data_IF_511169437963
#
_entry.id   IF_511169437963
#
_cell.length_a   1.000
_cell.length_b   1.000
_cell.length_c   1.000
_cell.angle_alpha   90.00
_cell.angle_beta   90.00
_cell.angle_gamma   90.00
#
_symmetry.space_group_name_H-M   'P 1'
#
loop_
_entity.id
_entity.type
_entity.pdbx_description
1 polymer ?
#
# COMPACT_ATOMS: atom_id res chain seq x y z
N UNK A 1 -15.13 6.97 -3.86
CA UNK A 1 -14.00 7.72 -4.26
C UNK A 1 -14.04 9.52 -5.08
N UNK A 2 -12.94 10.29 -4.27
CA UNK A 2 -13.06 11.72 -4.62
C UNK A 2 -11.76 11.58 -6.12
N UNK A 3 -12.17 11.54 -7.17
CA UNK A 3 -11.57 11.90 -8.24
C UNK A 3 -10.48 13.12 -8.52
N UNK A 4 -11.24 14.11 -7.92
CA UNK A 4 -9.98 15.73 -7.43
C UNK A 4 -8.78 15.26 -6.79
N UNK A 5 -8.82 14.55 -5.46
CA UNK A 5 -7.91 14.63 -4.30
C UNK A 5 -6.89 13.70 -5.57
N UNK A 6 -7.50 12.57 -6.69
CA UNK A 6 -6.55 11.69 -7.44
C UNK A 6 -6.43 12.31 -8.06
N UNK A 7 -6.71 13.19 -8.96
CA UNK A 7 -6.08 13.86 -10.61
C UNK A 7 -4.87 14.95 -9.50
N UNK A 8 -4.87 15.60 -8.19
CA UNK A 8 -4.23 16.20 -7.42
C UNK A 8 -3.15 15.36 -7.13
N UNK A 9 -3.15 14.15 -6.62
CA UNK A 9 -2.35 13.61 -6.23
C UNK A 9 -1.29 13.22 -7.44
N UNK A 10 -1.75 12.52 -8.44
CA UNK A 10 -1.29 12.29 -9.61
C UNK A 10 -0.32 13.59 -9.95
N UNK A 11 -1.03 14.15 -10.50
CA UNK A 11 -0.07 15.61 -11.55
C UNK A 11 1.52 16.19 -10.20
N UNK A 12 1.01 15.99 -8.93
CA UNK A 12 2.29 16.35 -7.60
C UNK A 12 3.11 14.84 -7.77
N UNK A 13 2.92 14.19 -8.38
CA UNK A 13 3.56 12.64 -8.45
C UNK A 13 4.59 12.60 -10.11
N UNK A 14 3.60 13.41 -10.98
CA UNK A 14 4.49 13.77 -11.95
C UNK A 14 5.81 14.79 -12.07
N UNK A 15 6.91 14.77 -12.71
CA UNK A 15 7.68 15.08 -13.07
C UNK A 15 7.28 16.27 -13.38
N UNK A 16 7.67 18.09 -12.66
CA UNK A 16 7.30 19.34 -13.46
C UNK A 16 5.92 19.44 -13.22
N UNK A 17 5.19 18.24 -12.57
CA UNK A 17 3.94 18.58 -11.96
C UNK A 17 2.94 19.01 -12.97
N UNK A 18 3.24 18.32 -14.68
CA UNK A 18 2.47 18.24 -15.81
C UNK A 18 1.82 17.09 -16.20
N UNK A 19 0.85 16.81 -16.91
CA UNK A 19 0.17 15.32 -17.42
C UNK A 19 -0.37 15.91 -18.81
N UNK A 20 -0.29 14.76 -19.47
CA UNK A 20 -1.22 15.00 -20.57
C UNK A 20 -2.87 14.51 -20.46
N UNK A 21 -3.85 14.62 -20.84
CA UNK A 21 -5.08 14.16 -21.03
C UNK A 21 -5.18 12.10 -20.56
N UNK A 22 -4.01 11.67 -21.38
CA UNK A 22 -3.80 10.75 -22.18
C UNK A 22 -3.05 9.99 -20.48
N UNK A 23 -1.83 10.57 -20.10
CA UNK A 23 -1.08 10.15 -19.03
C UNK A 23 -1.90 10.13 -18.13
N UNK A 24 -2.58 11.05 -17.97
CA UNK A 24 -4.09 11.07 -16.62
C UNK A 24 -4.76 10.21 -16.74
N UNK A 25 -5.68 9.83 -17.57
CA UNK A 25 -6.07 8.75 -18.03
C UNK A 25 -5.43 7.11 -17.29
N UNK A 26 -4.29 7.12 -18.02
CA UNK A 26 -3.71 6.20 -18.12
C UNK A 26 -3.45 5.79 -16.41
N UNK A 27 -2.99 7.07 -15.47
CA UNK A 27 -2.81 6.47 -14.10
C UNK A 27 -4.01 6.66 -13.66
N UNK A 28 -5.21 6.99 -14.11
CA UNK A 28 -6.51 6.95 -13.03
C UNK A 28 -6.61 5.42 -13.39
N UNK A 29 -6.74 4.78 -14.49
CA UNK A 29 -6.48 3.23 -14.49
C UNK A 29 -6.11 2.35 -13.68
N UNK A 30 -4.85 2.85 -13.92
CA UNK A 30 -3.75 1.92 -13.00
C UNK A 30 -3.92 2.27 -11.45
N UNK A 31 -4.59 3.56 -11.03
CA UNK A 31 -4.93 3.63 -9.67
C UNK A 31 -6.60 3.10 -9.30
N UNK A 32 -7.20 3.02 -10.34
CA UNK A 32 -8.27 2.24 -9.91
C UNK A 32 -8.21 0.74 -10.16
N UNK A 33 -7.38 0.25 -10.60
CA UNK A 33 -6.73 -1.11 -10.55
C UNK A 33 -5.91 -1.14 -9.20
N UNK A 34 -5.71 -0.20 -8.33
CA UNK A 34 -4.63 -0.59 -7.51
C UNK A 34 -5.59 -0.17 -5.97
N UNK A 35 -5.45 -1.77 -5.23
CA UNK A 35 -6.25 -2.30 -3.77
C UNK A 35 -6.68 -1.49 -3.12
N UNK A 36 -7.42 -1.92 -2.21
CA UNK A 36 -7.75 -0.88 -1.04
C UNK A 36 -7.97 0.08 -0.52
N UNK A 37 -5.83 -0.22 -0.25
CA UNK A 37 -5.13 0.71 0.40
C UNK A 37 -4.93 2.29 -0.29
N UNK A 38 -5.07 2.47 -1.68
CA UNK A 38 -4.97 3.34 -2.54
C UNK A 38 -6.06 4.39 -2.15
N UNK A 39 -7.14 3.29 -2.34
CA UNK A 39 -8.90 3.83 -2.26
C UNK A 39 -9.04 4.51 -1.07
N UNK A 40 -8.77 3.68 0.01
CA UNK A 40 -8.92 4.04 1.53
C UNK A 40 -7.71 5.10 1.47
N UNK A 41 -6.54 5.62 1.34
CA UNK A 41 -6.13 6.66 1.34
C UNK A 41 -6.63 7.75 0.89
N UNK A 42 -7.04 8.22 -0.67
CA UNK A 42 -7.80 8.76 -1.25
C UNK A 42 -9.25 9.42 -0.93
N UNK A 43 -9.71 8.17 0.00
CA UNK A 43 -11.27 8.56 0.70
C UNK A 43 -11.01 9.49 2.14
N UNK A 44 -9.76 8.93 2.75
CA UNK A 44 -9.53 9.87 3.81
C UNK A 44 -9.04 11.06 3.32
N UNK A 45 -8.11 11.76 2.66
CA UNK A 45 -7.84 12.93 2.43
C UNK A 45 -9.29 13.57 1.72
N UNK A 46 -9.96 13.19 1.23
CA UNK A 46 -11.52 13.48 0.50
C UNK A 46 -12.58 13.86 1.50
N UNK A 47 -12.46 13.21 2.70
CA UNK A 47 -13.52 13.13 3.78
C UNK A 47 -12.95 14.39 4.70
N UNK A 48 -11.35 15.00 4.64
CA UNK A 48 -11.20 16.05 5.38
C UNK A 48 -11.75 17.71 4.40
N UNK A 49 -12.03 17.19 3.24
CA UNK A 49 -12.38 18.56 2.48
C UNK A 49 -13.26 18.32 1.40
N UNK A 50 -14.69 17.76 2.13
CA UNK A 50 -15.86 17.54 1.50
C UNK A 50 -16.65 18.41 -0.17
N UNK A 51 -16.13 19.49 0.21
CA UNK A 51 -16.36 20.63 -0.76
C UNK A 51 -15.13 21.18 -1.24
N UNK A 52 -14.14 20.31 -1.73
CA UNK A 52 -13.00 20.38 -2.52
C UNK A 52 -13.30 20.57 -4.00
N UNK A 53 -13.44 21.68 -4.42
CA UNK A 53 -13.34 22.19 -5.90
C UNK A 53 -11.64 22.29 -6.71
N UNK A 54 -11.11 21.42 -7.04
CA UNK A 54 -9.99 21.83 -7.57
C UNK A 54 -9.50 22.62 -8.89
N UNK A 55 -10.80 22.95 -9.28
CA UNK A 55 -10.83 23.98 -10.81
C UNK A 55 -11.13 25.13 -10.36
N UNK A 56 -12.43 25.41 -9.38
CA UNK A 56 -12.52 26.52 -8.88
C UNK A 56 -11.53 27.42 -8.62
N UNK A 57 -10.57 26.32 -7.20
CA UNK A 57 -10.07 27.34 -6.87
C UNK A 57 -8.46 27.02 -7.14
N UNK A 58 -8.22 26.87 -8.65
CA UNK A 58 -7.22 26.85 -9.19
C UNK A 58 -6.21 26.44 -8.80
N UNK A 59 -6.27 25.65 -8.32
CA UNK A 59 -5.11 24.09 -7.19
C UNK A 59 -4.78 23.58 -8.70
N UNK A 60 -5.60 23.15 -9.87
CA UNK A 60 -4.94 22.62 -11.21
C UNK A 60 -5.37 23.50 -12.12
N UNK A 61 -4.75 23.77 -13.10
CA UNK A 61 -5.10 24.49 -14.40
C UNK A 61 -4.87 23.50 -15.46
N UNK A 62 -5.90 23.93 -16.51
CA UNK A 62 -5.65 23.13 -17.88
C UNK A 62 -5.29 24.09 -18.85
N UNK A 63 -4.19 23.58 -19.71
CA UNK A 63 -3.28 24.20 -20.46
C UNK A 63 -2.76 23.74 -22.06
N UNK A 64 -3.14 24.14 -23.14
CA UNK A 64 -2.73 23.38 -24.82
C UNK A 64 -1.84 21.92 -24.38
N UNK A 65 -1.15 21.89 -23.26
CA UNK A 65 0.24 20.91 -23.39
C UNK A 65 -0.74 19.96 -22.41
N UNK A 66 -1.16 20.14 -21.67
CA UNK A 66 -2.40 19.17 -20.80
C UNK A 66 -3.10 19.69 -19.36
N UNK A 67 -2.47 19.32 -18.09
CA UNK A 67 -3.32 19.89 -17.02
C UNK A 67 -1.46 20.11 -16.26
N UNK A 68 -2.09 20.59 -15.44
CA UNK A 68 -0.65 21.16 -14.75
C UNK A 68 -0.99 21.63 -12.96
N UNK A 69 -0.60 21.29 -12.13
CA UNK A 69 -1.13 21.59 -10.97
C UNK A 69 0.09 23.14 -10.21
N UNK A 70 -0.74 24.00 -9.40
CA UNK A 70 -0.14 24.90 -9.01
C UNK A 70 0.55 24.99 -8.09
N UNK A 71 1.20 25.77 -7.61
CA UNK A 71 1.99 26.17 -6.10
C UNK A 71 1.21 26.39 -5.32
N UNK A 72 -0.02 26.39 -5.17
CA UNK A 72 -1.08 26.41 -4.52
C UNK A 72 -1.59 25.12 -3.88
N UNK A 73 -1.75 24.50 -5.59
CA UNK A 73 -2.68 23.35 -5.11
C UNK A 73 -1.65 21.81 -4.31
N UNK A 74 -0.32 22.54 -5.38
CA UNK A 74 1.18 22.01 -3.91
C UNK A 74 1.02 21.84 -2.79
N UNK A 75 0.87 23.46 -2.12
CA UNK A 75 1.36 23.70 -0.62
C UNK A 75 -0.28 23.39 0.06
N UNK A 76 -1.81 23.23 -1.01
CA UNK A 76 -2.83 22.97 -0.35
C UNK A 76 -2.59 21.51 -0.16
N UNK A 77 -2.33 20.74 -0.93
CA UNK A 77 -2.23 19.18 -0.90
C UNK A 77 -0.96 18.68 0.29
N UNK A 78 -0.08 19.33 0.36
CA UNK A 78 1.02 19.18 1.32
C UNK A 78 0.48 19.95 2.94
N UNK A 79 -0.43 20.57 2.91
CA UNK A 79 -1.44 21.22 4.03
C UNK A 79 -2.59 19.93 4.75
N UNK A 80 -2.78 19.58 3.82
CA UNK A 80 -4.19 18.29 3.67
C UNK A 80 -3.34 17.50 3.99
N UNK A 81 -1.81 16.28 3.52
CA UNK A 81 -1.72 15.76 4.03
C UNK A 81 -1.40 15.66 5.36
N UNK A 82 -0.51 16.85 5.87
CA UNK A 82 0.28 16.98 7.10
C UNK A 82 -0.90 16.65 7.98
N UNK A 83 -2.05 17.65 7.58
CA UNK A 83 -3.51 17.11 8.94
C UNK A 83 -3.55 15.82 9.40
N UNK A 84 -3.45 15.11 7.61
CA UNK A 84 -3.82 13.35 7.55
C UNK A 84 -2.79 12.85 8.31
N UNK A 85 -1.54 13.21 8.44
CA UNK A 85 -0.61 12.71 8.92
C UNK A 85 -0.21 12.56 10.52
N UNK A 86 -0.67 13.69 10.92
CA UNK A 86 -0.58 14.01 12.16
C UNK A 86 -1.93 13.40 13.18
N UNK A 87 -2.90 13.38 12.28
CA UNK A 87 -4.27 12.30 13.22
C UNK A 87 -3.80 10.90 13.03
N UNK A 88 -3.09 10.34 11.90
CA UNK A 88 -2.40 8.96 12.54
C UNK A 88 -1.57 8.95 13.64
N UNK A 89 -0.76 9.83 13.78
CA UNK A 89 0.25 9.59 14.55
C UNK A 89 -0.79 9.88 16.35
N UNK A 90 -1.62 10.45 16.47
CA UNK A 90 -2.58 10.60 17.65
C UNK A 90 -3.26 9.82 17.83
N UNK A 91 -3.69 9.07 17.36
CA UNK A 91 -4.20 7.57 17.64
C UNK A 91 -3.08 6.54 18.67
N UNK A 92 -3.50 6.19 19.61
CA UNK A 92 -2.68 5.84 20.66
C UNK A 92 -2.58 4.10 20.26
N UNK A 93 -1.11 3.56 19.95
CA UNK A 93 -0.77 2.73 19.62
C UNK A 93 -1.67 1.36 19.14
N UNK A 94 -1.86 0.72 17.85
CA UNK A 94 -1.61 -0.73 18.01
C UNK A 94 -0.01 -0.73 17.25
N UNK A 95 0.66 -0.34 18.39
CA UNK A 95 1.86 -0.97 17.97
C UNK A 95 2.26 -2.33 17.28
N UNK A 96 2.29 -2.78 16.42
CA UNK A 96 3.58 -3.87 15.92
C UNK A 96 3.14 -3.74 14.17
N UNK A 97 3.56 -2.77 13.34
CA UNK A 97 4.05 -3.65 11.77
C UNK A 97 5.52 -2.80 11.46
N UNK A 98 6.47 -3.38 11.91
CA UNK A 98 7.70 -3.61 11.68
C UNK A 98 8.11 -2.04 10.41
N UNK A 99 8.54 -1.29 10.26
CA UNK A 99 8.92 -0.61 9.37
C UNK A 99 10.15 -1.44 8.75
N UNK A 100 9.74 -2.19 7.65
CA UNK A 100 10.58 -2.97 6.29
C UNK A 100 11.09 -1.35 5.95
N UNK A 101 12.03 -1.05 6.23
CA UNK A 101 12.41 0.34 5.61
C UNK A 101 13.61 -0.86 4.20
N UNK A 102 13.48 -0.43 2.95
CA UNK A 102 13.63 -1.23 1.86
C UNK A 102 15.26 -1.68 2.01
N UNK A 103 15.53 -2.89 1.80
CA UNK A 103 16.83 -3.74 1.27
C UNK A 103 16.45 -3.76 -0.19
N UNK A 104 17.48 -3.26 -0.84
CA UNK A 104 17.81 -3.35 -2.51
C UNK A 104 18.02 -4.90 -1.80
N UNK A 105 17.56 -5.69 -2.70
CA UNK A 105 18.15 -7.26 -3.30
C UNK A 105 18.90 -7.37 -4.45
N UNK A 106 20.24 -7.16 -4.00
CA UNK A 106 21.12 -6.88 -5.06
C UNK A 106 21.93 -8.92 -4.64
N UNK A 107 21.88 -9.87 -5.55
CA UNK A 107 22.94 -10.45 -6.11
C UNK A 107 23.35 -12.21 -5.19
N UNK A 108 23.01 -13.11 -5.31
CA UNK A 108 23.94 -14.33 -5.47
C UNK A 108 23.42 -15.38 -5.09
N UNK A 109 23.33 -16.22 -5.32
CA UNK A 109 24.34 -17.94 -5.01
C UNK A 109 23.72 -18.53 -3.71
N UNK A 110 22.29 -19.19 -3.77
CA UNK A 110 21.88 -20.03 -2.39
C UNK A 110 23.30 -20.34 -1.92
N UNK A 111 23.45 -20.63 -0.83
CA UNK A 111 24.02 -20.93 0.12
C UNK A 111 23.57 -22.02 1.12
N UNK A 112 23.62 -23.06 1.07
CA UNK A 112 23.08 -24.37 1.59
C UNK A 112 23.61 -24.63 3.39
N UNK A 113 22.48 -24.64 3.98
CA UNK A 113 22.52 -24.77 5.43
C UNK A 113 21.58 -26.08 5.86
N UNK A 114 21.59 -27.19 6.14
CA UNK A 114 21.03 -28.05 6.22
C UNK A 114 20.62 -28.63 8.08
N UNK A 115 20.05 -28.46 8.66
CA UNK A 115 19.65 -28.72 10.07
C UNK A 115 18.94 -29.78 9.84
N UNK A 116 18.53 -30.87 10.12
CA UNK A 116 18.14 -31.70 10.85
C UNK A 116 17.39 -31.78 11.90
N UNK A 117 15.73 -31.84 12.07
CA UNK A 117 15.02 -32.25 13.16
C UNK A 117 15.27 -33.47 14.08
N UNK A 118 15.68 -33.31 15.16
CA UNK A 118 15.54 -34.95 15.78
C UNK A 118 14.22 -34.86 16.76
N UNK A 119 13.59 -35.82 16.33
CA UNK A 119 12.39 -35.83 16.68
C UNK A 119 12.32 -37.52 17.00
N UNK A 120 12.71 -37.42 18.77
CA UNK A 120 11.87 -39.20 19.37
C UNK A 120 10.93 -39.38 19.38
N UNK A 121 10.59 -40.53 19.13
CA UNK A 121 8.96 -41.23 19.26
C UNK A 121 9.01 -41.56 20.83
N UNK A 122 8.39 -41.68 21.50
CA UNK A 122 7.72 -42.08 22.68
C UNK A 122 6.25 -41.74 22.71
N UNK A 123 5.39 -43.21 22.47
CA UNK A 123 3.88 -43.12 23.10
C UNK A 123 3.30 -43.07 22.31
N UNK A 124 2.56 -44.24 21.42
CA UNK A 124 1.50 -44.64 22.29
C UNK A 124 0.07 -44.59 21.77
N UNK A 125 -0.65 -45.62 21.24
CA UNK A 125 -1.51 -46.48 21.40
C UNK A 125 -2.20 -47.32 20.59
N UNK A 126 -1.99 -48.96 21.15
CA UNK A 126 -3.01 -49.52 21.02
C UNK A 126 -3.61 -50.49 19.91
N UNK A 127 -3.25 -51.12 19.56
CA UNK A 127 -4.04 -52.81 19.09
C UNK A 127 -3.75 -53.99 19.81
N UNK A 128 -5.03 -54.66 20.18
CA UNK A 128 -5.19 -55.75 21.10
C UNK A 128 -5.14 -57.40 20.34
N UNK A 129 -4.51 -58.33 20.67
CA UNK A 129 -5.08 -59.77 20.75
C UNK A 129 -3.57 -60.59 20.59
N UNK A 130 -3.71 -61.59 21.70
CA UNK A 130 -2.92 -63.12 21.91
C UNK A 130 -4.40 -63.55 21.22
N UNK A 131 -3.74 -65.13 20.77
CA UNK A 131 -2.90 -66.05 21.02
C UNK A 131 -2.61 -66.72 20.03
N UNK A 132 -2.21 -67.85 19.64
CA UNK A 132 -1.97 -69.60 19.67
C UNK A 132 -0.67 -69.76 18.99
N UNK A 133 0.24 -70.33 19.14
CA UNK A 133 0.77 -72.19 18.90
C UNK A 133 0.24 -72.47 18.00
N UNK A 134 1.50 -73.30 17.07
CA UNK A 134 2.48 -74.18 17.50
C UNK A 134 2.94 -74.50 15.55
N UNK A 135 3.59 -75.62 15.28
CA UNK A 135 4.65 -75.39 15.66
C UNK A 135 5.52 -76.01 13.60
N UNK A 136 7.35 -76.15 13.46
CA UNK A 136 7.65 -77.50 12.99
C UNK A 136 9.08 -77.22 13.04
#
# INVERSE_FOLDING_TARGET
MSIQVAILKILVSHVGGKATLDSLKHDLAILSSSGDDWHARIKRLASRVPELDIFSNRYVVRDVEGWEVTSAGREFLRALEAVTQDNLRSAPAAETAIRAEGKLIVVGHRFKSRVRPQRDPEQSTLARRRPIREPH
#
